data_IF_166623845158
#
_entry.id   IF_166623845158
#
_cell.length_a   1.000
_cell.length_b   1.000
_cell.length_c   1.000
_cell.angle_alpha   90.00
_cell.angle_beta   90.00
_cell.angle_gamma   90.00
#
_symmetry.space_group_name_H-M   'P 1'
#
loop_
_entity.id
_entity.type
_entity.pdbx_description
1 polymer ?
#
# COMPACT_ATOMS: atom_id res chain seq x y z
N UNK A 1 1.58 0.65 10.54
CA UNK A 1 2.09 0.87 12.06
C UNK A 1 3.54 1.45 12.29
N UNK A 2 4.33 2.21 12.50
CA UNK A 2 5.57 2.75 12.79
C UNK A 2 6.22 0.97 13.96
N UNK A 3 6.90 0.66 13.44
CA UNK A 3 7.43 -0.96 14.12
C UNK A 3 8.36 -0.28 15.22
N UNK A 4 8.58 -0.56 16.31
CA UNK A 4 9.09 -0.48 17.85
C UNK A 4 10.06 -1.56 17.72
N UNK A 5 10.88 -1.42 18.74
CA UNK A 5 11.40 -2.88 19.42
C UNK A 5 10.75 -4.28 19.89
N UNK A 6 11.49 -5.27 18.59
CA UNK A 6 10.64 -6.52 18.80
C UNK A 6 10.52 -7.24 20.13
N UNK A 7 9.52 -6.24 21.32
CA UNK A 7 9.71 -6.65 22.46
C UNK A 7 8.16 -7.30 22.71
N UNK A 8 7.58 -8.11 23.71
CA UNK A 8 6.30 -8.06 24.09
C UNK A 8 5.43 -6.55 23.98
N UNK A 9 6.02 -5.68 25.12
CA UNK A 9 5.85 -4.35 24.96
C UNK A 9 5.43 -3.70 24.13
N UNK A 10 6.35 -3.71 22.85
CA UNK A 10 6.18 -3.18 21.41
C UNK A 10 5.04 -3.86 20.50
N UNK A 11 4.69 -5.36 20.73
CA UNK A 11 3.60 -5.74 20.12
C UNK A 11 2.19 -5.66 20.49
N UNK A 12 1.92 -5.40 22.09
CA UNK A 12 1.08 -4.66 22.52
C UNK A 12 0.25 -3.65 22.29
N UNK A 13 1.50 -2.75 22.75
CA UNK A 13 1.11 -1.15 21.86
C UNK A 13 0.63 -1.41 20.58
N UNK A 14 1.68 -2.35 19.58
CA UNK A 14 0.92 -2.49 18.34
C UNK A 14 -0.54 -2.96 18.43
N UNK A 15 -0.92 -3.88 19.02
CA UNK A 15 -2.09 -4.34 18.77
C UNK A 15 -3.35 -4.14 19.19
N UNK A 16 -2.89 -2.78 20.22
CA UNK A 16 -3.70 -1.84 20.37
C UNK A 16 -4.60 -1.08 19.45
N UNK A 17 -3.49 -0.30 18.92
CA UNK A 17 -3.62 0.32 17.96
C UNK A 17 -4.35 0.36 16.58
N UNK A 18 -3.96 -1.43 16.79
CA UNK A 18 -4.56 -1.89 15.41
C UNK A 18 -5.90 -2.58 15.87
N UNK A 19 -6.47 -2.72 17.27
CA UNK A 19 -7.60 -2.55 17.02
C UNK A 19 -8.50 -1.46 17.60
N UNK A 20 -7.79 -0.19 17.55
CA UNK A 20 -8.45 1.37 17.41
C UNK A 20 -8.63 1.52 16.15
N UNK A 21 -8.10 1.03 15.12
CA UNK A 21 -8.13 1.59 13.97
C UNK A 21 -9.45 0.56 13.07
N UNK A 22 -9.11 -1.07 13.83
CA UNK A 22 -10.35 -1.81 13.22
C UNK A 22 -11.67 -0.86 13.55
N UNK A 23 -11.98 -0.43 15.17
CA UNK A 23 -12.69 0.03 15.76
C UNK A 23 -13.39 1.47 15.31
N UNK A 24 -12.30 2.36 14.32
CA UNK A 24 -12.38 3.35 13.48
C UNK A 24 -13.31 3.15 12.50
N UNK A 25 -12.76 1.80 11.83
CA UNK A 25 -13.62 1.61 10.46
C UNK A 25 -14.71 0.79 10.79
N UNK A 26 -15.45 0.18 11.88
CA UNK A 26 -16.46 -0.52 12.38
C UNK A 26 -17.22 1.12 12.34
N UNK A 27 -17.22 2.17 13.18
CA UNK A 27 -17.53 3.44 13.57
C UNK A 27 -18.40 4.05 12.67
N UNK A 28 -16.98 3.91 11.44
CA UNK A 28 -17.10 4.96 10.53
C UNK A 28 -18.37 4.19 9.28
N UNK A 29 -18.68 3.06 9.07
CA UNK A 29 -19.25 2.08 8.32
C UNK A 29 -20.96 1.90 8.74
N UNK A 30 -20.68 2.17 10.35
CA UNK A 30 -22.13 1.58 11.00
C UNK A 30 -22.90 3.15 12.16
N UNK A 31 -21.64 3.82 12.15
CA UNK A 31 -22.40 5.14 13.00
C UNK A 31 -22.16 6.21 12.61
N UNK A 32 -21.04 6.81 11.36
CA UNK A 32 -20.57 7.90 11.01
C UNK A 32 -21.57 7.95 9.38
N UNK A 33 -21.20 6.96 8.53
CA UNK A 33 -21.52 6.64 7.31
C UNK A 33 -22.56 5.62 6.88
N UNK A 34 -23.32 4.85 7.18
CA UNK A 34 -24.19 3.65 7.53
C UNK A 34 -24.62 3.63 5.97
N UNK A 35 -25.18 5.09 5.41
CA UNK A 35 -26.11 5.03 4.02
C UNK A 35 -24.83 5.35 2.72
N UNK A 36 -23.58 5.82 3.28
CA UNK A 36 -22.81 5.91 2.04
C UNK A 36 -21.61 5.01 1.74
N UNK A 37 -21.06 4.60 2.84
CA UNK A 37 -20.43 3.35 2.74
C UNK A 37 -20.46 2.57 3.45
N UNK A 38 -20.38 1.02 3.16
CA UNK A 38 -20.38 -0.47 3.28
C UNK A 38 -19.01 -1.45 3.56
N UNK A 39 -19.14 -2.11 4.45
CA UNK A 39 -18.15 -2.89 4.52
C UNK A 39 -18.32 -4.14 3.65
N UNK A 40 -17.16 -4.16 3.07
CA UNK A 40 -17.27 -5.48 1.97
C UNK A 40 -16.22 -6.68 2.83
N UNK A 41 -16.65 -7.83 2.56
CA UNK A 41 -15.68 -9.07 3.17
C UNK A 41 -15.51 -10.16 2.17
N UNK A 42 -16.35 -10.32 1.33
CA UNK A 42 -16.42 -11.17 -0.21
C UNK A 42 -16.51 -10.21 -1.51
N UNK A 43 -15.79 -10.52 -2.52
CA UNK A 43 -15.91 -9.97 -3.45
C UNK A 43 -17.09 -9.93 -4.18
N UNK A 44 -18.60 -10.65 -3.74
CA UNK A 44 -20.00 -10.45 -4.07
C UNK A 44 -20.24 -9.49 -2.97
N UNK A 45 -19.76 -9.64 -2.19
CA UNK A 45 -20.29 -8.06 -1.40
C UNK A 45 -19.64 -6.98 -1.98
N UNK A 46 -18.67 -7.05 -2.53
CA UNK A 46 -17.88 -5.49 -3.68
C UNK A 46 -19.04 -5.51 -4.55
N UNK A 47 -19.38 -6.52 -5.22
CA UNK A 47 -20.56 -6.35 -6.93
C UNK A 47 -21.71 -5.77 -6.02
N UNK A 48 -22.33 -6.35 -4.99
CA UNK A 48 -23.55 -6.04 -4.18
C UNK A 48 -23.67 -4.34 -3.56
N UNK A 49 -22.45 -3.97 -3.13
CA UNK A 49 -22.36 -2.57 -2.66
C UNK A 49 -22.15 -1.83 -3.83
N UNK A 50 -21.65 -2.28 -5.18
CA UNK A 50 -20.84 -1.26 -5.75
C UNK A 50 -22.59 -1.25 -7.12
N UNK A 51 -23.51 -2.08 -6.36
CA UNK A 51 -24.79 -1.99 -7.25
C UNK A 51 -25.85 -1.18 -6.57
N UNK A 52 -25.19 -0.15 -5.56
CA UNK A 52 -26.16 0.09 -4.46
C UNK A 52 -25.73 1.91 -4.65
N UNK A 53 -25.84 2.82 -4.04
CA UNK A 53 -25.68 4.06 -4.07
C UNK A 53 -24.25 3.98 -2.92
N UNK A 54 -24.23 3.06 -2.62
CA UNK A 54 -22.56 3.18 -1.49
C UNK A 54 -21.76 2.79 -1.52
N UNK A 55 -20.42 3.70 -0.95
CA UNK A 55 -19.00 3.32 -1.47
C UNK A 55 -18.65 1.92 -0.46
N UNK A 56 -17.73 1.30 -1.41
CA UNK A 56 -17.01 -0.51 -1.06
C UNK A 56 -15.51 0.06 0.13
N UNK A 57 -15.68 -0.35 1.66
CA UNK A 57 -14.86 -0.23 2.72
C UNK A 57 -14.06 -1.87 2.79
N UNK A 58 -12.95 -2.18 2.52
CA UNK A 58 -12.26 -3.27 2.50
C UNK A 58 -11.16 -3.19 4.02
N UNK A 59 -10.57 -4.19 4.59
CA UNK A 59 -9.43 -3.91 5.41
C UNK A 59 -8.49 -5.03 5.48
N UNK A 60 -7.53 -3.94 5.20
CA UNK A 60 -5.81 -4.65 4.88
C UNK A 60 -4.96 -4.39 5.91
N UNK A 61 -4.08 -4.96 6.70
CA UNK A 61 -3.05 -5.06 7.68
C UNK A 61 -2.14 -4.70 7.01
N UNK A 62 -1.42 -3.90 6.97
CA UNK A 62 -0.15 -3.06 6.68
C UNK A 62 0.87 -3.38 7.84
N UNK A 63 2.00 -3.97 7.67
CA UNK A 63 2.50 -4.48 9.08
C UNK A 63 2.11 -5.65 9.77
N UNK A 64 2.75 -6.57 9.64
CA UNK A 64 2.45 -7.98 10.33
C UNK A 64 2.75 -7.91 12.09
N UNK A 65 3.35 -7.28 12.37
CA UNK A 65 3.53 -6.67 14.03
C UNK A 65 3.11 -6.40 14.76
N UNK A 66 1.60 -6.10 14.53
CA UNK A 66 0.40 -6.41 15.53
C UNK A 66 -0.13 -7.74 15.81
N UNK A 67 0.39 -8.62 15.02
CA UNK A 67 0.11 -10.12 15.60
C UNK A 67 0.88 -10.42 16.88
N UNK A 68 1.86 -9.80 16.91
CA UNK A 68 3.05 -10.11 18.00
C UNK A 68 3.75 -12.00 18.14
N UNK A 69 3.48 -12.43 19.14
CA UNK A 69 4.07 -13.87 19.36
C UNK A 69 2.57 -14.91 19.53
N UNK A 70 1.32 -14.37 19.77
CA UNK A 70 -0.02 -14.88 18.84
C UNK A 70 -0.50 -15.13 17.92
N UNK A 71 -0.36 -16.25 17.06
CA UNK A 71 -0.65 -16.63 15.75
C UNK A 71 -2.25 -16.52 16.09
N UNK A 72 -3.12 -16.34 16.61
CA UNK A 72 -4.53 -16.02 16.99
C UNK A 72 -4.62 -15.06 16.64
N UNK A 73 -4.07 -13.90 16.89
CA UNK A 73 -4.44 -12.72 16.14
C UNK A 73 -4.65 -12.53 14.76
N UNK A 74 -4.14 -13.26 13.91
CA UNK A 74 -4.44 -13.75 12.26
C UNK A 74 -5.50 -13.98 12.54
N UNK A 75 -6.69 -14.98 12.84
CA UNK A 75 -7.63 -15.08 13.25
C UNK A 75 -9.17 -14.13 13.52
N UNK A 76 -8.14 -13.61 14.79
CA UNK A 76 -9.26 -12.29 15.38
C UNK A 76 -9.26 -11.12 14.46
N UNK A 77 -8.00 -10.69 13.66
CA UNK A 77 -7.89 -10.08 12.58
C UNK A 77 -8.89 -9.98 11.33
N UNK A 78 -8.76 -11.28 11.20
CA UNK A 78 -10.00 -12.32 9.45
C UNK A 78 -11.19 -11.66 10.02
N UNK A 79 -11.43 -11.85 11.80
CA UNK A 79 -12.96 -12.25 12.32
C UNK A 79 -13.44 -10.72 12.20
N UNK A 80 -13.05 -9.59 12.61
CA UNK A 80 -12.69 -8.31 12.08
C UNK A 80 -12.73 -7.44 10.99
N UNK A 81 -12.92 -8.00 10.48
CA UNK A 81 -13.08 -7.95 8.50
C UNK A 81 -11.75 -7.71 7.86
N UNK A 82 -10.49 -8.09 8.49
CA UNK A 82 -9.04 -7.85 7.27
C UNK A 82 -9.37 -8.67 6.28
N UNK A 83 -8.56 -8.57 5.48
CA UNK A 83 -8.59 -9.52 3.89
C UNK A 83 -7.61 -9.57 3.40
N UNK A 84 -6.29 -8.79 3.41
CA UNK A 84 -5.16 -8.69 2.86
C UNK A 84 -4.28 -8.20 4.23
N UNK A 85 -3.18 -8.98 4.52
CA UNK A 85 -2.00 -8.76 5.15
C UNK A 85 -0.44 -8.33 5.07
N UNK A 86 0.13 -7.64 5.13
CA UNK A 86 1.51 -7.95 4.93
C UNK A 86 2.37 -8.21 6.05
N UNK A 87 3.18 -9.15 5.96
CA UNK A 87 4.30 -9.62 7.23
C UNK A 87 5.25 -7.98 7.93
N UNK A 88 5.56 -7.66 6.72
CA UNK A 88 6.49 -5.94 7.07
C UNK A 88 6.21 -5.24 6.76
N UNK A 89 6.77 -3.93 7.09
CA UNK A 89 6.54 -2.77 6.35
C UNK A 89 7.96 -2.01 6.37
N UNK A 90 8.54 -0.86 6.64
CA UNK A 90 9.67 -0.43 6.55
C UNK A 90 10.23 -0.76 8.13
N UNK A 91 11.62 -1.38 8.16
CA UNK A 91 11.87 -2.15 9.26
C UNK A 91 11.32 -3.67 9.43
N UNK A 92 12.08 -4.27 9.31
CA UNK A 92 12.02 -6.35 9.98
C UNK A 92 11.01 -6.38 11.19
N UNK A 93 10.35 -7.22 10.98
CA UNK A 93 9.33 -7.61 11.94
C UNK A 93 9.51 -8.81 12.85
N UNK A 94 9.40 -9.20 13.68
CA UNK A 94 8.89 -10.99 14.33
C UNK A 94 8.84 -12.18 13.32
N UNK A 95 8.61 -11.61 12.31
CA UNK A 95 7.76 -12.30 11.38
C UNK A 95 8.41 -12.41 9.86
N UNK A 96 9.17 -11.76 9.27
CA UNK A 96 10.07 -11.47 7.67
C UNK A 96 10.93 -9.71 7.71
N UNK A 97 12.09 -10.18 7.08
CA UNK A 97 12.60 -9.16 6.43
C UNK A 97 11.73 -7.90 6.00
N UNK A 98 12.25 -6.81 5.89
CA UNK A 98 11.85 -5.97 5.15
C UNK A 98 12.90 -5.56 3.76
N UNK A 99 11.89 -4.92 2.79
CA UNK A 99 12.96 -3.86 1.89
C UNK A 99 13.83 -2.92 2.16
N UNK A 100 13.97 -2.79 3.58
CA UNK A 100 14.52 -1.84 4.29
C UNK A 100 16.45 -2.68 4.16
N UNK A 101 15.84 -3.94 4.49
CA UNK A 101 17.43 -4.46 4.87
C UNK A 101 18.32 -4.92 3.70
N UNK A 102 17.87 -4.35 2.01
CA UNK A 102 18.57 -4.03 1.11
C UNK A 102 19.72 -2.71 1.17
N UNK A 103 18.88 -1.69 1.35
CA UNK A 103 19.65 -0.28 1.57
C UNK A 103 20.30 -0.61 2.56
N UNK A 104 20.16 -1.04 3.61
CA UNK A 104 20.85 -1.09 5.13
C UNK A 104 22.10 -2.31 5.22
N UNK A 105 21.92 -3.11 4.42
CA UNK A 105 22.77 -4.76 4.33
C UNK A 105 22.48 -5.09 5.66
N UNK A 106 21.41 -5.24 6.13
CA UNK A 106 20.71 -6.06 7.39
C UNK A 106 19.82 -6.91 7.18
N UNK A 107 20.04 -8.35 7.78
CA UNK A 107 18.97 -9.27 7.68
C UNK A 107 18.28 -10.05 8.98
N UNK A 108 17.38 -10.04 9.52
CA UNK A 108 17.12 -10.61 10.64
C UNK A 108 16.96 -12.15 10.65
N UNK A 109 16.32 -12.64 9.68
CA UNK A 109 15.65 -13.60 9.33
C UNK A 109 16.14 -14.66 8.31
N UNK A 110 17.36 -13.85 7.02
CA UNK A 110 17.13 -14.34 5.84
C UNK A 110 15.88 -14.62 5.27
N UNK A 111 14.87 -13.93 5.83
CA UNK A 111 13.72 -13.77 4.70
C UNK A 111 12.56 -13.90 6.00
N UNK A 112 11.83 -15.07 5.96
CA UNK A 112 10.71 -15.55 7.03
C UNK A 112 11.33 -16.25 8.39
N UNK A 113 10.82 -15.83 9.59
CA UNK A 113 11.06 -15.96 10.86
C UNK A 113 10.20 -17.48 10.58
N UNK A 114 10.68 -18.35 11.73
CA UNK A 114 10.11 -19.49 11.81
C UNK A 114 8.07 -19.55 12.20
N UNK A 115 8.14 -18.03 13.14
CA UNK A 115 7.11 -17.98 13.42
C UNK A 115 6.05 -17.28 12.28
N UNK A 116 6.86 -16.39 11.25
CA UNK A 116 6.23 -16.06 10.03
C UNK A 116 5.61 -16.89 8.70
N UNK A 117 6.17 -18.01 9.03
CA UNK A 117 6.16 -19.39 8.45
C UNK A 117 5.16 -19.79 8.60
N UNK A 118 4.48 -20.15 10.13
CA UNK A 118 3.17 -20.19 10.69
C UNK A 118 2.22 -19.24 10.72
N UNK A 119 2.76 -17.85 10.75
CA UNK A 119 1.63 -16.50 9.82
C UNK A 119 1.15 -17.41 8.82
N UNK A 120 1.91 -17.80 7.69
CA UNK A 120 1.50 -17.77 6.61
C UNK A 120 0.58 -18.55 6.32
N UNK A 121 0.55 -19.99 6.78
CA UNK A 121 -0.36 -21.11 6.70
C UNK A 121 -1.25 -20.50 7.46
N UNK A 122 -1.48 -20.00 9.33
CA UNK A 122 -2.97 -19.69 9.34
C UNK A 122 -3.36 -18.75 8.38
N UNK A 123 -3.00 -18.17 7.71
CA UNK A 123 -3.12 -16.63 6.66
C UNK A 123 -4.25 -17.52 5.54
N UNK A 124 -3.55 -18.62 5.29
CA UNK A 124 -4.52 -19.33 4.14
C UNK A 124 -5.53 -19.91 4.51
N UNK A 125 -5.72 -20.36 6.01
CA UNK A 125 -6.39 -21.51 6.64
C UNK A 125 -7.60 -19.98 7.18
N UNK A 126 -7.40 -19.32 7.24
CA UNK A 126 -8.39 -18.29 7.73
C UNK A 126 -8.96 -17.76 6.35
N UNK A 127 -8.18 -17.55 5.31
CA UNK A 127 -8.33 -16.68 4.46
C UNK A 127 -8.18 -15.12 3.90
N UNK A 128 -7.13 -14.85 4.51
CA UNK A 128 -6.65 -13.59 4.18
C UNK A 128 -5.42 -14.03 3.22
N UNK A 129 -5.75 -12.72 2.31
CA UNK A 129 -4.45 -12.63 0.93
C UNK A 129 -2.82 -12.68 1.81
N UNK A 130 -2.20 -13.09 1.16
CA UNK A 130 -0.34 -12.83 1.41
C UNK A 130 -0.59 -11.79 1.00
N UNK A 131 -0.02 -10.48 1.53
CA UNK A 131 0.42 -8.98 0.75
C UNK A 131 2.14 -9.17 0.91
N UNK A 132 2.39 -8.91 -0.19
CA UNK A 132 4.25 -9.05 -0.41
C UNK A 132 4.35 -7.49 -0.59
N UNK A 133 3.92 -6.53 -0.60
CA UNK A 133 4.25 -5.06 -0.72
C UNK A 133 4.70 -5.13 0.78
N UNK A 134 6.41 -4.49 0.63
CA UNK A 134 7.32 -4.13 1.50
C UNK A 134 8.21 -5.27 2.61
N UNK A 135 7.69 -6.53 2.17
CA UNK A 135 8.99 -7.55 2.22
C UNK A 135 10.15 -7.72 1.65
N UNK A 136 11.33 -7.73 2.40
CA UNK A 136 12.53 -8.11 1.01
C UNK A 136 12.15 -9.31 0.14
N UNK A 137 13.14 -9.37 -0.87
CA UNK A 137 13.39 -10.52 -1.99
C UNK A 137 13.26 -11.49 -1.56
N UNK A 138 13.80 -12.38 -0.62
CA UNK A 138 13.62 -13.57 0.09
C UNK A 138 12.94 -13.80 0.70
N UNK A 139 12.24 -12.83 1.44
CA UNK A 139 10.92 -13.17 2.11
C UNK A 139 9.85 -13.05 1.18
N UNK A 140 9.83 -12.58 0.35
CA UNK A 140 8.32 -12.84 -0.91
C UNK A 140 8.65 -13.98 -1.69
N UNK A 141 9.91 -14.79 -1.92
CA UNK A 141 9.81 -16.18 -2.76
C UNK A 141 9.66 -16.91 -1.78
N UNK A 142 10.20 -17.07 -0.42
CA UNK A 142 9.18 -17.57 0.39
C UNK A 142 8.21 -18.11 1.28
N UNK A 143 7.16 -16.38 1.25
CA UNK A 143 5.94 -16.73 1.13
C UNK A 143 4.91 -17.27 -0.38
N UNK A 144 5.69 -17.23 -1.18
CA UNK A 144 4.80 -17.36 -2.30
C UNK A 144 5.40 -18.74 -2.36
N UNK A 145 6.41 -19.60 -1.84
CA UNK A 145 6.52 -21.18 -1.50
C UNK A 145 5.84 -21.86 -0.71
N UNK A 146 5.19 -21.13 0.35
CA UNK A 146 4.60 -21.37 1.60
C UNK A 146 3.17 -21.51 0.93
N UNK A 147 2.42 -20.05 0.67
CA UNK A 147 1.62 -19.75 -0.21
C UNK A 147 0.71 -20.90 -0.67
N UNK A 148 -0.93 -21.21 -0.28
CA UNK A 148 -1.89 -22.07 -0.95
C UNK A 148 -2.92 -21.58 -2.09
N UNK A 149 -2.90 -20.06 -1.70
CA UNK A 149 -3.49 -19.42 -2.51
C UNK A 149 -2.47 -18.49 -3.38
N UNK A 150 -3.03 -17.46 -4.37
CA UNK A 150 -2.63 -16.32 -5.10
C UNK A 150 -2.18 -15.52 -4.19
N UNK A 151 -0.90 -14.73 -3.97
CA UNK A 151 -0.73 -13.50 -3.35
C UNK A 151 -0.93 -12.12 -4.28
N UNK A 152 -0.76 -10.80 -3.26
CA UNK A 152 -1.06 -9.57 -3.99
C UNK A 152 0.26 -8.98 -3.59
N UNK A 153 0.42 -8.19 -4.30
CA UNK A 153 1.17 -6.68 -3.93
C UNK A 153 0.20 -5.78 -3.49
N UNK A 154 -0.18 -5.37 -2.78
CA UNK A 154 -1.22 -4.37 -2.63
C UNK A 154 -1.06 -2.69 -3.07
N UNK A 155 0.86 -2.58 -2.69
CA UNK A 155 1.16 -1.35 -3.72
C UNK A 155 2.69 -1.21 -4.19
N UNK A 156 3.19 -2.02 -5.12
CA UNK A 156 4.56 -1.88 -5.59
C UNK A 156 4.17 -1.76 -7.26
N UNK A 157 5.64 -1.15 -7.53
CA UNK A 157 6.14 -0.62 -9.15
C UNK A 157 6.90 -1.71 -9.52
N UNK A 158 7.14 -1.47 -11.00
CA UNK A 158 8.20 -2.07 -11.72
C UNK A 158 9.87 -1.65 -11.32
N UNK A 159 10.68 -2.69 -10.92
CA UNK A 159 12.04 -2.02 -10.50
C UNK A 159 12.75 -1.57 -11.81
N UNK A 160 12.52 -2.45 -12.81
CA UNK A 160 13.34 -2.27 -14.33
C UNK A 160 13.33 -0.67 -14.56
N UNK A 161 12.15 -0.16 -14.69
CA UNK A 161 11.86 1.51 -14.86
C UNK A 161 12.50 2.52 -13.98
N UNK A 162 12.00 2.01 -12.41
CA UNK A 162 13.00 2.79 -11.33
C UNK A 162 13.50 2.31 -10.56
N UNK A 163 14.94 1.96 -10.34
CA UNK A 163 15.22 0.98 -9.28
C UNK A 163 15.60 0.92 -8.14
N UNK A 164 14.21 0.76 -6.55
CA UNK A 164 14.17 1.02 -6.10
C UNK A 164 13.62 -0.17 -4.72
N UNK A 165 14.33 -0.33 -4.35
CA UNK A 165 14.15 -1.61 -2.86
C UNK A 165 12.64 -1.77 -2.95
N UNK A 166 11.59 -0.60 -2.86
CA UNK A 166 10.05 -1.25 -2.84
C UNK A 166 9.52 -1.67 -3.61
N UNK A 167 10.30 -1.62 -5.26
CA UNK A 167 9.65 -2.39 -6.30
C UNK A 167 10.00 -4.00 -6.82
N UNK A 168 9.72 -4.41 -7.54
CA UNK A 168 9.32 -5.76 -7.69
C UNK A 168 10.40 -5.50 -9.36
N UNK A 169 11.40 -6.55 -9.19
CA UNK A 169 12.21 -6.53 -9.96
C UNK A 169 11.44 -8.04 -11.14
N UNK A 170 12.13 -8.21 -12.26
CA UNK A 170 11.29 -9.16 -13.15
C UNK A 170 11.38 -10.88 -12.82
N UNK A 171 12.43 -10.99 -11.87
CA UNK A 171 12.36 -12.24 -10.97
C UNK A 171 10.97 -12.77 -10.09
N UNK A 172 10.98 -11.66 -9.60
CA UNK A 172 9.93 -11.43 -8.33
C UNK A 172 8.03 -10.93 -9.05
N UNK A 173 8.52 -10.83 -10.03
CA UNK A 173 7.43 -10.49 -11.54
C UNK A 173 7.17 -12.16 -11.83
N UNK A 174 8.10 -12.47 -12.01
CA UNK A 174 7.86 -13.79 -12.96
C UNK A 174 7.52 -15.27 -11.72
N UNK A 175 8.01 -14.69 -10.26
CA UNK A 175 7.23 -15.62 -9.40
C UNK A 175 5.46 -15.50 -9.14
N UNK A 176 5.47 -14.35 -8.93
CA UNK A 176 3.98 -13.46 -8.95
C UNK A 176 3.02 -14.81 -10.22
N UNK A 177 3.51 -14.09 -11.31
CA UNK A 177 2.91 -14.81 -12.60
C UNK A 177 2.53 -16.16 -12.19
N UNK A 178 3.83 -17.10 -11.64
CA UNK A 178 3.10 -18.16 -12.10
C UNK A 178 2.48 -18.68 -10.69
N UNK A 179 2.48 -18.15 -9.38
CA UNK A 179 1.60 -18.21 -8.24
C UNK A 179 0.31 -17.65 -8.81
N UNK A 180 0.00 -17.05 -9.51
CA UNK A 180 -1.16 -16.84 -10.12
C UNK A 180 -2.01 -15.24 -9.33
N UNK A 181 -0.64 -14.51 -8.66
CA UNK A 181 -1.00 -13.46 -8.11
C UNK A 181 -1.38 -12.18 -8.88
N UNK A 182 -1.22 -11.14 -7.79
CA UNK A 182 -1.71 -9.38 -8.36
C UNK A 182 -0.80 -8.37 -8.42
N UNK A 183 -0.37 -7.81 -9.06
CA UNK A 183 0.46 -6.89 -8.64
C UNK A 183 -0.44 -5.27 -9.08
N UNK A 184 -0.85 -4.25 -7.48
CA UNK A 184 -1.29 -3.64 -7.67
C UNK A 184 0.02 -2.29 -8.35
N UNK A 185 -0.39 -1.95 -9.07
CA UNK A 185 0.97 -0.77 -9.44
C UNK A 185 0.70 0.16 -8.43
N UNK A 186 1.55 0.79 -7.80
CA UNK A 186 1.38 2.35 -6.92
C UNK A 186 1.86 3.83 -7.55
N UNK A 187 0.97 4.27 -7.47
CA UNK A 187 1.23 5.73 -7.73
C UNK A 187 1.98 6.77 -6.84
N UNK A 188 3.28 6.18 -6.36
CA UNK A 188 4.02 7.06 -5.70
C UNK A 188 5.79 7.49 -6.35
N UNK A 189 5.37 8.77 -6.53
CA UNK A 189 6.19 9.44 -7.17
C UNK A 189 7.92 8.83 -7.55
N UNK A 190 8.48 8.43 -6.33
CA UNK A 190 9.89 8.06 -6.06
C UNK A 190 9.87 6.57 -6.59
N UNK A 191 8.99 5.81 -6.28
CA UNK A 191 8.69 4.51 -7.04
C UNK A 191 8.61 4.32 -8.66
N UNK A 192 8.17 5.61 -9.39
CA UNK A 192 7.74 5.88 -10.54
C UNK A 192 8.79 6.02 -11.72
N UNK A 193 9.32 7.15 -10.54
CA UNK A 193 10.40 8.15 -11.34
C UNK A 193 11.22 8.96 -10.42
N UNK A 194 12.55 7.79 -9.58
CA UNK A 194 13.12 9.18 -9.06
C UNK A 194 14.00 10.00 -9.29
N UNK A 195 14.31 10.27 -9.97
CA UNK A 195 15.05 11.36 -10.57
C UNK A 195 14.10 12.38 -11.17
N UNK A 196 12.69 12.25 -11.50
CA UNK A 196 11.96 13.26 -11.81
C UNK A 196 11.19 13.37 -10.24
N UNK A 197 11.37 12.53 -9.49
CA UNK A 197 11.08 13.04 -8.55
C UNK A 197 12.14 14.13 -7.52
N UNK A 198 13.62 13.40 -7.47
CA UNK A 198 14.66 14.34 -6.87
C UNK A 198 14.26 15.87 -7.23
N UNK A 199 14.37 15.61 -8.76
CA UNK A 199 14.85 16.92 -9.65
C UNK A 199 13.56 18.14 -9.30
N UNK A 200 12.56 17.43 -9.06
CA UNK A 200 11.33 18.50 -8.86
C UNK A 200 11.72 18.78 -7.09
N UNK A 201 11.80 17.63 -6.41
CA UNK A 201 11.72 18.23 -4.74
C UNK A 201 12.85 19.24 -4.57
N UNK A 202 14.11 18.64 -4.96
CA UNK A 202 15.52 19.57 -4.77
C UNK A 202 14.85 21.46 -5.37
N UNK A 203 14.50 21.43 -6.29
CA UNK A 203 14.12 22.39 -7.02
C UNK A 203 12.78 23.44 -6.09
N UNK A 204 11.72 22.54 -4.99
CA UNK A 204 10.73 22.89 -4.96
C UNK A 204 10.84 23.42 -2.82
N UNK A 205 12.32 22.58 -2.43
CA UNK A 205 12.59 22.68 -1.24
C UNK A 205 13.39 24.02 -0.91
N UNK A 206 13.73 25.16 -1.18
CA UNK A 206 13.44 26.48 -0.72
C UNK A 206 12.11 26.90 -0.60
N UNK A 207 11.78 26.77 -1.52
CA UNK A 207 9.95 27.84 -1.50
C UNK A 207 9.33 26.93 -0.28
N UNK A 208 9.38 25.63 -0.40
CA UNK A 208 8.99 24.80 1.00
C UNK A 208 9.59 25.22 2.29
N UNK A 209 10.59 25.69 2.77
CA UNK A 209 11.46 26.57 3.84
C UNK A 209 11.04 27.48 3.90
N UNK A 210 10.93 28.81 2.85
CA UNK A 210 9.97 30.18 2.91
C UNK A 210 9.23 30.33 2.94
N UNK A 211 8.28 29.14 2.90
CA UNK A 211 6.73 29.09 3.28
C UNK A 211 6.34 29.27 4.17
N UNK A 212 7.31 27.67 5.07
CA UNK A 212 7.30 27.21 6.42
C UNK A 212 7.57 28.45 7.62
N UNK A 213 8.55 29.20 7.09
CA UNK A 213 9.56 30.06 7.93
C UNK A 213 8.09 31.05 7.74
N UNK A 214 7.52 31.80 6.59
CA UNK A 214 6.37 32.77 6.96
C UNK A 214 4.86 32.71 7.56
N UNK A 215 4.70 31.17 7.70
CA UNK A 215 3.64 30.40 8.18
C UNK A 215 4.59 30.16 10.60
N UNK A 216 5.74 30.93 10.54
CA UNK A 216 5.93 30.98 11.72
C UNK A 216 6.65 29.56 12.17
N UNK A 217 6.51 28.58 11.16
CA UNK A 217 7.08 26.85 11.78
C UNK A 217 8.22 26.88 10.86
N UNK A 218 8.62 25.64 11.22
CA UNK A 218 9.90 24.94 10.31
C UNK A 218 9.23 23.83 9.76
N UNK A 219 10.31 22.83 8.59
CA UNK A 219 9.86 21.98 8.03
C UNK A 219 10.34 20.76 8.52
N UNK A 220 9.76 19.60 9.40
CA UNK A 220 10.38 18.93 10.23
C UNK A 220 9.96 17.54 9.34
N UNK A 221 11.67 16.89 9.94
CA UNK A 221 11.66 15.41 9.21
C UNK A 221 10.85 14.66 10.17
N UNK A 222 10.89 13.37 9.39
CA UNK A 222 9.83 12.70 10.25
C UNK A 222 9.86 12.20 11.58
N UNK A 223 11.29 12.02 11.98
CA UNK A 223 11.76 11.73 13.29
C UNK A 223 11.31 13.03 14.10
N UNK A 224 11.60 14.35 13.83
CA UNK A 224 11.31 15.19 14.71
C UNK A 224 9.98 14.89 14.86
N UNK A 225 9.12 15.21 13.79
CA UNK A 225 7.47 14.86 14.12
C UNK A 225 7.48 13.97 14.90
N UNK A 226 7.87 12.43 15.07
CA UNK A 226 7.51 11.54 16.05
C UNK A 226 7.98 11.96 17.55
N UNK A 227 8.56 13.03 17.23
CA UNK A 227 8.74 13.56 18.92
C UNK A 227 7.72 14.82 19.38
N UNK A 228 6.87 15.37 18.86
CA UNK A 228 5.88 16.18 19.03
C UNK A 228 4.64 15.59 20.10
N UNK A 229 3.98 16.37 20.33
CA UNK A 229 3.06 15.86 21.43
C UNK A 229 2.00 15.81 20.46
N UNK A 230 0.52 15.37 20.72
CA UNK A 230 -0.83 15.29 20.14
C UNK A 230 -0.95 17.02 19.29
N UNK A 231 -0.72 17.56 20.05
CA UNK A 231 -1.35 19.60 20.06
C UNK A 231 -0.21 20.02 18.79
N UNK A 232 0.88 19.58 19.02
CA UNK A 232 2.07 20.33 18.62
C UNK A 232 2.04 19.59 16.79
N UNK A 233 1.78 18.42 16.94
CA UNK A 233 1.32 17.86 15.56
C UNK A 233 0.72 18.28 14.49
N UNK A 234 -1.06 18.46 15.39
CA UNK A 234 -1.64 18.91 15.02
C UNK A 234 -1.80 20.50 14.35
N UNK A 235 -1.16 21.23 15.00
CA UNK A 235 -0.87 22.75 14.99
C UNK A 235 0.57 22.54 13.35
N UNK A 236 1.53 21.18 13.58
CA UNK A 236 2.45 21.75 12.88
C UNK A 236 1.56 20.85 11.21
N UNK A 237 0.77 20.05 11.33
CA UNK A 237 0.07 19.49 10.19
C UNK A 237 -0.56 20.51 9.61
N UNK A 238 -1.56 21.49 10.42
CA UNK A 238 -2.35 22.70 9.40
C UNK A 238 -1.29 23.10 8.94
N UNK A 239 0.01 23.74 9.39
CA UNK A 239 0.95 24.44 9.06
C UNK A 239 1.58 24.02 7.61
N UNK A 240 1.71 22.38 7.78
CA UNK A 240 2.26 21.99 6.64
C UNK A 240 1.40 21.88 5.22
N UNK A 241 0.27 21.73 5.58
CA UNK A 241 -1.40 22.05 4.45
C UNK A 241 -1.50 23.06 4.13
N UNK A 242 -0.89 24.32 4.64
CA UNK A 242 -1.45 25.66 4.04
C UNK A 242 0.02 25.81 3.19
N UNK A 243 1.21 25.48 3.53
CA UNK A 243 2.34 25.92 3.38
C UNK A 243 1.88 24.46 1.55
N UNK A 244 1.77 23.65 1.52
CA UNK A 244 1.41 22.66 0.20
C UNK A 244 0.48 23.37 -0.63
N UNK A 245 -0.32 24.45 0.29
CA UNK A 245 -1.30 24.93 -0.80
C UNK A 245 -0.78 26.32 -1.61
N UNK A 246 0.32 26.92 -0.62
CA UNK A 246 0.99 28.27 -0.96
C UNK A 246 1.89 27.86 -1.47
N UNK A 247 2.57 26.84 -1.58
CA UNK A 247 3.36 26.17 -2.49
C UNK A 247 2.93 25.68 -4.18
N UNK A 248 1.91 25.16 -4.28
CA UNK A 248 1.07 24.15 -5.31
C UNK A 248 0.64 25.86 -5.98
N UNK A 249 0.01 26.82 -5.11
CA UNK A 249 -0.19 27.86 -6.18
C UNK A 249 0.86 28.85 -6.64
N UNK A 250 2.30 28.85 -6.01
CA UNK A 250 3.59 29.71 -6.53
C UNK A 250 3.88 28.50 -7.60
N UNK A 251 3.49 27.59 -7.58
CA UNK A 251 4.55 26.67 -8.64
C UNK A 251 3.73 26.61 -9.85
N UNK A 252 2.54 26.74 -10.15
CA UNK A 252 1.49 26.85 -10.89
C UNK A 252 2.01 27.54 -12.02
N UNK A 253 2.40 28.76 -11.88
CA UNK A 253 2.79 29.74 -12.76
C UNK A 253 3.89 29.69 -13.56
N UNK A 254 5.15 28.79 -12.72
CA UNK A 254 6.71 28.98 -12.60
C UNK A 254 6.97 28.01 -13.76
N UNK A 255 7.53 28.62 -14.95
CA UNK A 255 7.71 27.66 -16.00
C UNK A 255 8.75 26.98 -16.27
N UNK A 256 9.98 27.01 -15.59
CA UNK A 256 11.12 26.32 -15.08
C UNK A 256 11.07 25.28 -14.10
N UNK A 257 10.44 24.75 -13.75
CA UNK A 257 10.36 23.51 -12.75
C UNK A 257 10.39 22.44 -13.91
N UNK A 258 11.73 21.62 -12.77
CA UNK A 258 11.35 20.20 -12.92
C UNK A 258 9.85 19.51 -13.39
N UNK A 259 9.88 18.86 -14.61
CA UNK A 259 8.38 18.45 -14.28
C UNK A 259 7.94 17.63 -13.57
N UNK A 260 6.97 17.24 -12.76
CA UNK A 260 6.32 16.31 -11.41
C UNK A 260 6.24 14.73 -12.15
N UNK A 261 6.50 14.13 -11.31
CA UNK A 261 5.69 12.71 -11.69
C UNK A 261 4.30 12.65 -12.06
N UNK A 262 3.90 12.28 -13.23
CA UNK A 262 2.56 12.23 -13.44
C UNK A 262 1.92 10.62 -13.88
N UNK A 263 0.58 10.84 -14.26
CA UNK A 263 -0.38 9.83 -15.19
C UNK A 263 0.41 8.86 -15.74
N UNK A 264 1.48 9.51 -16.62
CA UNK A 264 2.08 8.96 -17.73
C UNK A 264 3.05 8.28 -17.40
N UNK A 265 3.94 8.84 -16.41
CA UNK A 265 4.82 8.02 -15.42
C UNK A 265 4.20 6.78 -15.06
N UNK A 266 3.14 6.66 -14.19
CA UNK A 266 2.55 5.76 -13.40
C UNK A 266 2.11 4.82 -14.75
N UNK A 267 1.27 5.35 -15.74
CA UNK A 267 0.78 3.77 -16.96
C UNK A 267 1.71 3.56 -17.57
N UNK A 268 3.07 4.56 -17.83
CA UNK A 268 4.51 3.25 -17.76
C UNK A 268 4.46 2.08 -17.68
N UNK A 269 4.55 2.07 -16.13
CA UNK A 269 4.68 1.28 -15.14
C UNK A 269 3.29 -0.09 -15.32
N UNK A 270 2.55 0.67 -15.46
CA UNK A 270 1.24 -0.31 -15.98
C UNK A 270 1.29 -1.12 -17.46
N UNK A 271 2.10 -0.67 -18.08
CA UNK A 271 2.13 -1.23 -19.77
C UNK A 271 3.35 -2.20 -19.15
N UNK A 272 4.29 -2.11 -18.84
CA UNK A 272 5.53 -2.98 -18.18
C UNK A 272 4.74 -3.94 -17.27
N UNK A 273 4.31 -3.74 -16.85
CA UNK A 273 3.93 -4.88 -16.09
C UNK A 273 2.87 -5.50 -16.63
N UNK A 274 1.93 -4.67 -17.26
CA UNK A 274 1.07 -6.04 -18.30
C UNK A 274 1.63 -6.79 -19.17
N UNK A 275 2.87 -6.05 -19.88
CA UNK A 275 3.38 -6.96 -20.87
C UNK A 275 4.64 -8.20 -20.27
N UNK A 276 4.95 -7.86 -19.35
CA UNK A 276 5.86 -8.80 -18.51
C UNK A 276 4.90 -9.90 -17.82
N UNK A 277 3.90 -9.93 -17.35
CA UNK A 277 2.82 -10.66 -16.85
C UNK A 277 2.26 -10.93 -16.86
N UNK A 278 1.53 -10.06 -18.04
CA UNK A 278 -0.28 -10.50 -18.49
C UNK A 278 -1.26 -9.73 -17.58
N UNK A 279 -1.74 -8.96 -18.56
CA UNK A 279 -3.19 -8.22 -17.57
C UNK A 279 -3.60 -8.62 -16.18
N UNK A 280 -4.26 -10.52 -16.14
CA UNK A 280 -4.61 -10.55 -15.15
C UNK A 280 -3.81 -10.64 -14.07
N UNK A 281 -2.92 -10.02 -14.17
CA UNK A 281 -1.97 -9.95 -13.08
C UNK A 281 -1.43 -8.92 -12.35
N UNK A 282 -2.06 -7.50 -13.10
CA UNK A 282 -1.96 -6.04 -13.21
C UNK A 282 -3.47 -5.62 -12.50
N UNK A 283 -2.83 -4.74 -11.36
CA UNK A 283 -4.22 -3.45 -10.50
C UNK A 283 -3.41 -2.50 -10.28
N UNK A 284 -3.89 -1.48 -10.11
CA UNK A 284 -4.04 -0.05 -9.29
C UNK A 284 -4.25 0.32 -8.18
N UNK A 285 -3.27 0.84 -7.72
CA UNK A 285 -3.09 1.18 -5.89
C UNK A 285 -2.94 2.76 -5.87
N UNK A 286 -3.55 4.04 -5.20
CA UNK A 286 -2.76 5.26 -5.25
C UNK A 286 -1.76 5.16 -4.41
N UNK A 287 -1.76 4.81 -2.91
CA UNK A 287 -1.02 5.02 -1.66
C UNK A 287 -1.65 6.29 -1.15
N UNK A 288 -2.84 6.64 -1.47
CA UNK A 288 -2.85 7.99 -0.62
C UNK A 288 -3.30 7.87 0.74
N UNK A 289 -2.97 8.83 1.43
CA UNK A 289 -2.97 9.55 2.92
C UNK A 289 -1.79 8.22 3.81
N UNK A 290 -0.86 7.45 2.35
CA UNK A 290 0.21 6.85 3.33
C UNK A 290 2.08 7.57 2.09
N UNK A 291 0.96 8.05 1.47
CA UNK A 291 2.58 9.24 0.40
C UNK A 291 2.53 9.18 -0.46
N UNK A 292 1.69 8.16 -1.53
CA UNK A 292 1.42 7.68 -2.63
C UNK A 292 0.83 9.33 -3.07
N UNK A 293 0.26 10.06 -4.66
CA UNK A 293 -0.29 10.52 -5.26
C UNK A 293 0.53 11.14 -6.60
N UNK A 294 0.45 11.51 -7.56
CA UNK A 294 1.20 12.05 -8.61
C UNK A 294 0.64 13.23 -9.32
N UNK A 295 0.89 13.92 -10.07
CA UNK A 295 0.61 14.87 -11.08
C UNK A 295 -0.50 14.54 -11.52
N UNK A 296 -1.84 15.07 -11.70
CA UNK A 296 -3.02 14.26 -12.48
C UNK A 296 -3.80 13.31 -11.89
N UNK A 297 -2.57 12.79 -10.48
CA UNK A 297 -3.97 11.77 -9.59
C UNK A 297 -3.43 12.20 -8.34
N UNK A 298 -3.83 13.20 -7.86
CA UNK A 298 -3.20 13.81 -6.19
C UNK A 298 -4.23 13.21 -5.13
N UNK A 299 -5.68 13.08 -5.30
CA UNK A 299 -6.62 12.04 -4.70
C UNK A 299 -7.86 12.00 -5.21
N UNK A 300 -8.24 11.38 -4.82
CA UNK A 300 -9.63 10.52 -5.18
C UNK A 300 -10.55 11.21 -6.75
N UNK A 301 -10.52 12.37 -6.36
CA UNK A 301 -11.67 12.97 -7.00
C UNK A 301 -10.97 12.89 -8.55
N UNK A 302 -9.51 12.71 -8.74
CA UNK A 302 -9.05 13.19 -9.93
C UNK A 302 -8.58 11.33 -10.56
N UNK A 303 -9.59 10.15 -9.75
CA UNK A 303 -9.39 8.62 -10.26
C UNK A 303 -9.34 9.05 -11.79
N UNK A 304 -10.56 9.58 -12.27
CA UNK A 304 -10.38 9.48 -14.09
C UNK A 304 -9.82 9.43 -14.61
N UNK A 305 -8.50 10.30 -14.26
CA UNK A 305 -7.17 10.82 -15.13
C UNK A 305 -6.20 9.87 -15.29
N UNK A 306 -6.49 8.54 -14.96
CA UNK A 306 -5.78 7.31 -14.83
C UNK A 306 -6.92 6.24 -15.52
N UNK A 307 -7.46 6.24 -15.70
CA UNK A 307 -8.56 5.83 -17.08
C UNK A 307 -8.56 6.55 -18.24
N UNK A 308 -8.32 7.91 -17.95
CA UNK A 308 -8.11 8.64 -19.29
C UNK A 308 -6.69 8.46 -20.08
N UNK A 309 -5.95 8.13 -19.41
CA UNK A 309 -4.50 7.85 -19.90
C UNK A 309 -4.70 6.50 -20.30
N UNK A 310 -5.14 5.59 -19.67
CA UNK A 310 -5.71 3.78 -20.28
C UNK A 310 -6.43 3.56 -21.20
N UNK A 311 -7.17 4.43 -21.50
CA UNK A 311 -8.18 4.69 -22.71
C UNK A 311 -7.33 5.38 -23.99
N UNK A 312 -6.07 6.45 -24.00
CA UNK A 312 -5.85 6.79 -24.74
C UNK A 312 -4.08 6.42 -24.84
N UNK A 313 -4.07 4.84 -24.25
CA UNK A 313 -2.89 3.78 -24.79
C UNK A 313 -3.62 2.47 -24.88
N UNK A 314 -5.06 2.51 -25.28
CA UNK A 314 -5.65 1.79 -26.19
C UNK A 314 -6.16 0.52 -25.12
N UNK A 315 -6.36 0.72 -24.01
CA UNK A 315 -7.16 -0.46 -23.30
C UNK A 315 -8.20 -0.67 -23.24
N UNK A 316 -8.78 -1.93 -23.46
CA UNK A 316 -10.03 -1.83 -23.58
C UNK A 316 -10.99 -1.38 -22.54
N UNK A 317 -12.24 -1.50 -22.31
CA UNK A 317 -13.43 -1.48 -21.22
C UNK A 317 -12.91 -2.46 -20.40
N UNK A 318 -13.08 -3.54 -21.02
CA UNK A 318 -12.96 -5.07 -19.87
C UNK A 318 -11.41 -5.25 -19.09
N UNK A 319 -10.52 -4.88 -20.47
CA UNK A 319 -9.30 -4.48 -19.58
C UNK A 319 -9.11 -3.25 -18.32
N UNK A 320 -9.52 -2.76 -18.66
CA UNK A 320 -9.64 -1.70 -17.55
C UNK A 320 -10.60 -1.48 -16.25
N UNK A 321 -11.66 -2.60 -16.64
CA UNK A 321 -12.69 -3.14 -15.39
C UNK A 321 -11.55 -4.36 -14.56
N UNK A 322 -10.76 -4.70 -15.13
CA UNK A 322 -9.87 -6.07 -14.54
C UNK A 322 -8.45 -5.44 -13.78
N UNK A 323 -7.92 -4.63 -14.49
CA UNK A 323 -7.14 -3.28 -13.80
C UNK A 323 -7.74 -2.87 -11.83
N UNK A 324 -8.83 -1.82 -12.26
CA UNK A 324 -9.47 -0.86 -11.36
C UNK A 324 -10.48 -2.44 -10.28
N UNK A 325 -10.33 -3.43 -10.27
CA UNK A 325 -11.26 -4.52 -9.45
C UNK A 325 -10.66 -6.02 -9.93
N UNK A 326 -11.02 -6.44 -10.97
CA UNK A 326 -11.30 -7.73 -11.97
C UNK A 326 -10.39 -8.45 -11.11
N UNK A 327 -9.04 -8.25 -11.08
CA UNK A 327 -8.00 -9.21 -11.08
C UNK A 327 -7.75 -9.17 -9.26
N UNK A 328 -8.06 -8.37 -8.99
CA UNK A 328 -8.13 -8.22 -7.24
C UNK A 328 -8.88 -9.36 -6.70
N UNK A 329 -10.30 -9.07 -6.95
CA UNK A 329 -11.35 -9.95 -6.59
C UNK A 329 -11.16 -11.17 -7.06
N UNK A 330 -10.51 -11.68 -8.35
CA UNK A 330 -10.28 -12.68 -8.36
C UNK A 330 -9.31 -13.46 -7.41
N UNK A 331 -8.55 -12.96 -7.03
CA UNK A 331 -7.56 -13.32 -6.14
C UNK A 331 -8.35 -14.10 -4.47
N UNK A 332 -9.15 -12.32 -4.36
CA UNK A 332 -9.57 -12.85 -3.03
C UNK A 332 -10.63 -13.77 -3.29
N UNK A 333 -11.73 -14.14 -4.07
CA UNK A 333 -12.28 -15.40 -4.45
C UNK A 333 -11.28 -16.42 -4.74
N UNK A 334 -10.06 -16.93 -4.69
CA UNK A 334 -9.43 -17.96 -4.99
C UNK A 334 -8.47 -18.32 -3.69
N UNK A 335 -8.02 -17.04 -2.73
CA UNK A 335 -8.14 -17.36 -1.43
C UNK A 335 -9.03 -17.42 -0.22
N UNK A 336 -10.49 -17.35 -0.38
CA UNK A 336 -11.55 -17.97 0.37
C UNK A 336 -11.90 -19.32 -0.16
N UNK A 337 -12.06 -19.84 -1.23
CA UNK A 337 -12.03 -21.20 -1.55
C UNK A 337 -10.90 -22.15 -1.08
N UNK A 338 -9.70 -21.78 -1.62
CA UNK A 338 -8.75 -22.66 -0.68
C UNK A 338 -8.85 -22.65 0.50
N UNK A 339 -9.24 -21.33 1.36
CA UNK A 339 -9.63 -21.51 3.06
C UNK A 339 -10.52 -22.27 3.20
N UNK A 340 -11.73 -22.34 2.53
CA UNK A 340 -12.74 -23.03 2.71
C UNK A 340 -12.25 -25.07 2.66
N UNK A 341 -11.01 -24.97 1.54
CA UNK A 341 -10.74 -26.84 1.30
C UNK A 341 -10.16 -26.90 2.94
N UNK A 342 -9.27 -25.99 2.93
CA UNK A 342 -8.57 -26.49 4.02
C UNK A 342 -8.98 -26.98 5.88
N UNK A 343 -10.38 -26.06 6.10
CA UNK A 343 -11.39 -26.42 7.15
C UNK A 343 -11.71 -27.82 7.28
N UNK A 344 -11.71 -28.26 5.68
CA UNK A 344 -12.64 -30.00 5.91
C UNK A 344 -11.88 -31.02 5.79
#
# INVERSE_FOLDING_TARGET
TGQDSLTENGYAKAYDNAIAKFNAIHRLVNDYAPESIELALTSDDVRRIHQSSKKVAMIGIENGYPVGTDISNVKKFHDFGARYMSLAHNGHSQLSDSNTGEEDDVWLHDGLSQLGKEVIAEMNKVGIMIDISHPSKEAIKQMIELSKAPVIASHSSARTLCNHSRNLDDEQLGWIKKNGGVVQTVAFSSYLNKEKHEARDEALKQIQLNVMDSLGSQLLTRKERQELSDEDLLEYMENYTKMRNIVKSKTSVMSDLPPAVDVSDFVDHIDYLVDKIGIEHVGISSDFDGGGGIEGWSDASETFNVTLELVKRGYTENQIAMLWSGNLLRVLDQTQAIAKELKQ
#
